data_IF_055312702006
#
_entry.id   IF_055312702006
#
_cell.length_a   1.000
_cell.length_b   1.000
_cell.length_c   1.000
_cell.angle_alpha   90.00
_cell.angle_beta   90.00
_cell.angle_gamma   90.00
#
_symmetry.space_group_name_H-M   'P 1'
#
loop_
_entity.id
_entity.type
_entity.pdbx_description
1 polymer ?
#
# COMPACT_ATOMS: atom_id res chain seq x y z
N UNK A 1 19.13 13.26 -20.28
CA UNK A 1 18.76 12.27 -19.58
C UNK A 1 18.01 13.05 -18.25
N UNK A 2 16.84 13.69 -18.41
CA UNK A 2 16.46 14.14 -17.23
C UNK A 2 15.67 13.14 -16.17
N UNK A 3 15.94 13.97 -14.46
CA UNK A 3 16.15 13.35 -13.22
C UNK A 3 14.54 13.04 -12.93
N UNK A 4 13.33 13.61 -13.70
CA UNK A 4 12.22 13.66 -13.63
C UNK A 4 11.27 12.62 -14.16
N UNK A 5 11.73 11.41 -14.85
CA UNK A 5 11.12 10.27 -15.17
C UNK A 5 11.24 9.35 -14.41
N UNK A 6 10.46 9.17 -13.06
CA UNK A 6 10.66 8.34 -12.28
C UNK A 6 9.35 7.41 -12.44
N UNK A 7 8.86 7.14 -13.45
CA UNK A 7 7.96 6.20 -13.73
C UNK A 7 8.20 4.97 -13.18
N UNK A 8 9.47 4.65 -12.56
CA UNK A 8 10.14 3.79 -11.26
C UNK A 8 9.55 4.14 -10.16
N UNK A 9 9.24 4.73 -9.28
CA UNK A 9 8.93 5.31 -7.92
C UNK A 9 7.45 4.84 -8.16
N UNK A 10 6.80 5.25 -9.06
CA UNK A 10 5.28 5.17 -9.31
C UNK A 10 5.15 3.54 -9.36
N UNK A 11 5.51 2.37 -10.03
CA UNK A 11 5.05 1.20 -9.99
C UNK A 11 5.05 0.65 -8.40
N UNK A 12 5.86 0.84 -7.57
CA UNK A 12 6.48 0.31 -6.52
C UNK A 12 4.43 0.58 -5.28
N UNK A 13 4.35 1.36 -5.85
CA UNK A 13 2.42 1.64 -4.96
C UNK A 13 1.72 1.24 -6.24
N UNK A 14 1.54 1.33 -7.58
CA UNK A 14 0.91 1.09 -8.46
C UNK A 14 0.00 -0.54 -8.07
N UNK A 15 -1.49 -0.22 -8.24
CA UNK A 15 -2.29 -1.32 -7.56
C UNK A 15 -2.31 -2.47 -8.90
N UNK A 16 -2.70 -4.45 -8.48
CA UNK A 16 -2.82 -4.94 -9.59
C UNK A 16 -3.60 -4.80 -10.72
N UNK A 17 -4.62 -4.26 -11.04
CA UNK A 17 -5.20 -4.23 -11.71
C UNK A 17 -4.90 -3.37 -12.88
N UNK A 18 -4.41 -1.91 -11.99
CA UNK A 18 -3.70 -1.22 -12.77
C UNK A 18 -2.46 -1.15 -14.29
N UNK A 19 -1.26 -2.34 -13.20
CA UNK A 19 -0.05 -3.17 -13.98
C UNK A 19 -0.78 -4.25 -14.60
N UNK A 20 -2.18 -5.09 -14.41
CA UNK A 20 -2.24 -6.14 -15.50
C UNK A 20 -3.42 -5.84 -16.55
N UNK A 21 -3.66 -4.23 -16.28
CA UNK A 21 -4.58 -3.62 -17.30
C UNK A 21 -4.37 -3.64 -19.05
N UNK A 22 -5.28 -4.40 -19.79
CA UNK A 22 -5.05 -4.72 -21.38
C UNK A 22 -4.74 -3.16 -21.84
N UNK A 23 -3.89 -2.50 -22.57
CA UNK A 23 -4.10 -0.73 -23.01
C UNK A 23 -5.43 -0.83 -24.31
N UNK A 24 -6.15 -1.94 -24.64
CA UNK A 24 -7.37 -1.66 -25.13
C UNK A 24 -8.84 -1.57 -24.25
N UNK A 25 -8.68 -2.31 -23.12
CA UNK A 25 -9.85 -2.34 -22.48
C UNK A 25 -9.65 -1.11 -21.33
N UNK A 26 -8.84 -0.56 -20.70
CA UNK A 26 -8.29 1.06 -20.99
C UNK A 26 -9.74 1.32 -19.29
N UNK A 27 -10.28 0.23 -18.55
CA UNK A 27 -11.04 1.23 -17.67
C UNK A 27 -10.90 0.25 -16.06
N UNK A 28 -10.24 1.00 -15.00
CA UNK A 28 -9.72 0.36 -13.90
C UNK A 28 -10.36 1.80 -13.18
N UNK A 29 -10.91 0.94 -12.00
CA UNK A 29 -11.28 2.02 -10.72
C UNK A 29 -9.82 2.61 -10.18
N UNK A 30 -10.13 3.88 -10.63
CA UNK A 30 -8.84 5.02 -9.91
C UNK A 30 -8.82 4.79 -8.21
N UNK A 31 -9.62 5.10 -7.90
CA UNK A 31 -10.38 5.83 -6.56
C UNK A 31 -10.03 3.64 -5.49
N UNK A 32 -10.15 3.12 -6.15
CA UNK A 32 -9.31 1.52 -5.50
C UNK A 32 -8.06 1.45 -6.01
N UNK A 33 -7.45 1.91 -6.85
CA UNK A 33 -6.08 1.93 -6.98
C UNK A 33 -5.30 2.95 -5.96
N UNK A 34 -5.83 4.04 -5.73
CA UNK A 34 -5.49 4.63 -4.45
C UNK A 34 -5.18 3.88 -3.20
N UNK A 35 -6.79 3.60 -3.14
CA UNK A 35 -6.30 2.62 -1.52
C UNK A 35 -5.39 1.50 -1.73
N UNK A 36 -4.65 0.76 -2.42
CA UNK A 36 -3.86 -0.16 -2.62
C UNK A 36 -2.44 0.68 -2.01
N UNK A 37 -2.60 1.66 -3.14
CA UNK A 37 -1.07 2.61 -2.60
C UNK A 37 -0.94 2.68 -1.32
N UNK A 38 -2.60 3.66 -0.92
CA UNK A 38 -1.72 4.26 0.21
C UNK A 38 -1.68 2.80 1.33
N UNK A 39 -2.53 1.81 1.10
CA UNK A 39 -2.11 0.22 1.96
C UNK A 39 -0.48 0.10 2.03
N UNK A 40 -0.22 0.12 0.79
CA UNK A 40 1.52 -0.26 0.70
C UNK A 40 2.41 0.76 1.54
N UNK A 41 1.86 2.30 1.67
CA UNK A 41 2.90 3.38 2.10
C UNK A 41 2.47 3.01 3.50
N UNK A 42 1.10 2.92 4.09
CA UNK A 42 1.02 2.85 5.56
C UNK A 42 1.48 1.72 6.21
N UNK A 43 1.62 0.52 5.30
CA UNK A 43 2.62 -0.80 5.83
C UNK A 43 3.95 -0.63 5.92
N UNK A 44 4.63 0.37 4.81
CA UNK A 44 6.00 0.32 4.89
C UNK A 44 6.61 1.73 5.91
N UNK A 45 5.73 2.59 6.51
CA UNK A 45 5.86 3.32 7.24
C UNK A 45 5.96 2.69 8.47
N UNK A 46 5.30 1.41 9.13
CA UNK A 46 5.17 0.66 10.01
C UNK A 46 6.28 -0.34 10.05
N UNK A 47 6.66 -0.51 9.10
CA UNK A 47 7.74 -1.72 8.98
C UNK A 47 9.20 -1.15 9.17
N UNK A 48 8.96 0.15 8.67
CA UNK A 48 10.05 1.09 8.36
C UNK A 48 11.04 0.81 7.00
N UNK A 49 10.57 -0.49 6.66
CA UNK A 49 10.98 -0.48 4.89
C UNK A 49 10.06 -1.22 3.88
N UNK A 50 10.27 -1.42 2.74
CA UNK A 50 9.37 -1.77 1.59
C UNK A 50 8.62 -3.16 1.55
N UNK A 51 7.43 -3.19 1.75
CA UNK A 51 6.71 -4.19 2.19
C UNK A 51 6.95 -5.64 1.17
N UNK A 52 7.35 -5.51 -0.11
CA UNK A 52 7.61 -6.22 -1.16
C UNK A 52 9.32 -6.85 -0.86
N UNK A 53 9.94 -5.95 -0.06
CA UNK A 53 11.42 -6.29 0.31
C UNK A 53 12.47 -5.31 -0.83
N UNK A 54 13.31 -4.68 -0.25
CA UNK A 54 14.09 -3.78 -0.93
C UNK A 54 15.16 -4.19 -1.62
N UNK A 55 15.17 -6.01 -1.96
CA UNK A 55 15.56 -6.04 -3.26
C UNK A 55 14.57 -5.68 -4.69
N UNK A 56 13.80 -5.65 -4.77
CA UNK A 56 12.63 -5.66 -5.64
C UNK A 56 12.53 -4.20 -6.02
N UNK A 57 12.87 -3.66 -4.62
CA UNK A 57 12.75 -1.49 -5.01
C UNK A 57 14.03 -1.17 -5.84
N UNK A 58 14.64 -1.96 -6.10
CA UNK A 58 16.51 -1.82 -6.64
C UNK A 58 15.96 -1.49 -8.34
N UNK A 59 16.87 -1.39 -9.01
CA UNK A 59 16.76 -0.84 -10.38
C UNK A 59 17.07 -1.81 -11.18
N UNK A 60 15.89 -2.67 -11.94
CA UNK A 60 16.16 -3.50 -12.40
C UNK A 60 15.58 -4.69 -12.19
N UNK A 61 14.44 -5.14 -10.74
CA UNK A 61 13.76 -6.14 -10.82
C UNK A 61 12.72 -5.72 -10.62
N UNK A 62 12.15 -4.56 -11.87
CA UNK A 62 10.53 -4.21 -12.18
C UNK A 62 9.83 -5.10 -11.91
N UNK A 63 10.28 -5.70 -13.50
CA UNK A 63 9.19 -7.21 -13.87
C UNK A 63 8.67 -8.18 -12.45
N UNK A 64 10.15 -8.70 -11.24
CA UNK A 64 9.40 -9.41 -10.74
C UNK A 64 8.57 -8.90 -9.19
N UNK A 65 9.06 -7.19 -9.47
CA UNK A 65 7.95 -6.76 -8.57
C UNK A 65 6.33 -6.55 -9.26
N UNK A 66 6.62 -6.31 -10.62
CA UNK A 66 5.10 -6.19 -11.02
C UNK A 66 4.21 -8.01 -10.99
N UNK A 67 5.29 -8.78 -11.31
CA UNK A 67 4.92 -10.17 -10.78
C UNK A 67 4.62 -10.05 -9.51
N UNK A 68 5.30 -10.02 -8.31
CA UNK A 68 4.82 -10.10 -7.17
C UNK A 68 3.48 -9.25 -6.74
N UNK A 69 3.29 -7.88 -7.18
CA UNK A 69 2.04 -7.06 -7.22
C UNK A 69 0.83 -7.77 -7.52
N UNK A 70 1.24 -8.37 -8.71
CA UNK A 70 -0.25 -9.63 -9.71
C UNK A 70 -0.39 -10.54 -8.98
N UNK A 71 0.69 -11.23 -8.58
CA UNK A 71 0.48 -12.46 -8.71
C UNK A 71 0.67 -13.17 -7.15
N UNK A 72 1.37 -12.80 -6.75
CA UNK A 72 2.06 -12.78 -4.91
C UNK A 72 0.93 -12.65 -4.23
N UNK A 73 0.71 -13.93 -2.76
CA UNK A 73 -0.26 -12.74 -1.68
C UNK A 73 0.37 -11.45 -1.60
N UNK A 74 -0.94 -10.84 -1.31
CA UNK A 74 -0.29 -9.29 -0.85
C UNK A 74 0.36 -9.10 0.74
N UNK A 75 1.26 -7.82 0.60
CA UNK A 75 2.12 -7.86 1.96
C UNK A 75 1.11 -7.72 2.93
N UNK A 76 1.88 -8.55 4.33
CA UNK A 76 1.05 -7.92 5.70
C UNK A 76 1.61 -8.02 6.77
N UNK A 77 1.16 -7.40 7.51
CA UNK A 77 1.56 -6.77 8.56
C UNK A 77 1.48 -7.46 9.77
N UNK A 78 2.81 -7.58 10.57
CA UNK A 78 3.31 -8.79 11.41
C UNK A 78 2.16 -8.70 12.26
N UNK A 79 2.63 -10.24 12.67
CA UNK A 79 1.66 -10.71 13.91
C UNK A 79 2.08 -9.76 15.61
N UNK A 80 3.10 -9.15 15.77
CA UNK A 80 3.49 -8.02 16.31
C UNK A 80 2.75 -6.73 16.41
N UNK A 81 1.83 -6.47 15.16
CA UNK A 81 1.13 -5.09 15.13
C UNK A 81 -0.02 -5.56 15.97
N UNK A 82 -1.15 -4.66 16.07
CA UNK A 82 -2.43 -4.70 16.48
C UNK A 82 -3.75 -5.30 15.35
N UNK A 83 -4.32 -6.04 16.25
CA UNK A 83 -5.81 -6.67 15.29
C UNK A 83 -5.95 -5.72 14.16
N UNK A 84 -5.93 -4.59 15.27
CA UNK A 84 -7.08 -3.71 14.07
C UNK A 84 -6.13 -3.03 13.17
N UNK A 85 -4.85 -2.59 13.20
CA UNK A 85 -3.85 -2.65 12.37
C UNK A 85 -3.75 -3.52 10.82
N UNK A 86 -3.39 -4.57 11.39
CA UNK A 86 -3.29 -5.60 10.55
C UNK A 86 -4.67 -5.59 9.32
N UNK A 87 -5.87 -5.55 10.39
CA UNK A 87 -7.45 -5.53 9.54
C UNK A 87 -7.32 -4.38 8.50
N UNK A 88 -7.11 -3.21 9.21
CA UNK A 88 -6.86 -1.94 8.28
C UNK A 88 -5.97 -2.41 6.68
N UNK A 89 -4.93 -2.85 7.05
CA UNK A 89 -4.15 -2.98 5.82
C UNK A 89 -4.30 -4.15 4.81
N UNK A 90 -4.85 -4.96 5.66
CA UNK A 90 -5.76 -6.20 4.76
C UNK A 90 -6.68 -5.70 4.18
N UNK A 91 -7.32 -4.49 4.84
CA UNK A 91 -8.94 -4.16 3.76
C UNK A 91 -8.27 -3.55 2.69
N UNK A 92 -7.29 -3.03 2.93
CA UNK A 92 -6.25 -2.08 1.61
C UNK A 92 -6.04 -2.95 0.66
N UNK A 93 -4.91 -3.79 1.06
CA UNK A 93 -4.17 -5.02 -0.03
C UNK A 93 -5.32 -5.93 -0.32
N UNK A 94 -6.13 -5.72 -1.02
CA UNK A 94 -7.21 -6.63 -1.85
C UNK A 94 -6.39 -6.77 -2.98
N UNK A 95 -6.48 -7.85 -3.55
CA UNK A 95 -5.79 -8.28 -5.16
C UNK A 95 -7.07 -7.32 -5.56
N UNK A 96 -8.56 -7.91 -5.34
CA UNK A 96 -9.45 -7.99 -6.40
C UNK A 96 -10.28 -6.43 -6.00
N UNK A 97 -9.97 -5.18 -7.06
CA UNK A 97 -10.16 -3.50 -6.24
C UNK A 97 -11.53 -3.72 -5.78
N UNK A 98 -13.08 -4.50 -5.62
CA UNK A 98 -14.09 -4.49 -5.20
C UNK A 98 -14.06 -5.17 -3.98
N UNK A 99 -13.16 -5.95 -3.65
CA UNK A 99 -12.95 -6.08 -1.93
C UNK A 99 -12.34 -5.05 -1.15
N UNK A 100 -11.49 -4.15 -1.92
CA UNK A 100 -11.28 -3.08 -1.10
C UNK A 100 -11.97 -2.41 -0.36
N UNK A 101 -12.10 -2.12 0.75
CA UNK A 101 -12.88 -1.00 1.49
C UNK A 101 -12.54 0.61 0.81
N UNK A 102 -13.37 1.12 0.92
CA UNK A 102 -13.35 2.74 -0.38
C UNK A 102 -12.54 3.71 1.44
N UNK A 103 -12.23 5.06 0.54
CA UNK A 103 -11.65 6.08 1.61
C UNK A 103 -12.63 6.03 2.98
N UNK A 104 -13.80 6.03 2.39
CA UNK A 104 -14.85 6.65 3.24
C UNK A 104 -15.36 5.69 4.28
N UNK A 105 -15.21 4.06 3.86
CA UNK A 105 -14.98 3.03 4.77
C UNK A 105 -14.10 2.70 5.88
N UNK A 106 -12.85 3.39 4.94
CA UNK A 106 -11.80 3.56 6.47
C UNK A 106 -11.74 4.43 7.21
N UNK A 107 -12.00 5.60 6.95
CA UNK A 107 -12.26 6.28 7.78
C UNK A 107 -12.97 6.18 8.69
N UNK A 108 -14.24 4.77 8.81
CA UNK A 108 -14.75 4.67 10.25
C UNK A 108 -14.76 3.54 10.55
N UNK A 109 -13.42 2.82 10.37
CA UNK A 109 -12.28 1.64 9.96
C UNK A 109 -12.01 1.66 12.04
N UNK A 110 -12.23 0.79 12.99
CA UNK A 110 -11.63 0.81 14.00
C UNK A 110 -10.51 1.29 14.38
N UNK A 111 -9.56 0.78 13.43
CA UNK A 111 -7.83 1.45 13.79
C UNK A 111 -7.83 3.09 13.91
N UNK A 112 -8.66 3.56 12.99
CA UNK A 112 -9.14 5.10 12.44
C UNK A 112 -9.63 5.33 14.21
N UNK A 113 -10.85 4.96 14.04
CA UNK A 113 -11.69 5.76 15.15
C UNK A 113 -11.20 5.27 16.63
N UNK A 114 -10.56 4.78 16.98
CA UNK A 114 -9.59 4.44 18.19
C UNK A 114 -8.71 4.93 18.50
N UNK A 115 -7.71 5.11 17.22
CA UNK A 115 -6.46 6.14 17.21
C UNK A 115 -7.27 7.63 17.32
N UNK A 116 -8.13 8.07 16.79
CA UNK A 116 -8.93 9.19 16.82
C UNK A 116 -9.39 9.76 18.85
N UNK A 117 -9.51 9.02 19.46
CA UNK A 117 -9.74 9.00 21.13
C UNK A 117 -9.00 9.33 21.68
N UNK A 118 -6.96 8.80 21.37
CA UNK A 118 -6.18 9.48 22.44
C UNK A 118 -5.19 10.32 21.16
N UNK A 119 -4.99 11.05 21.16
CA UNK A 119 -3.46 12.15 20.56
C UNK A 119 -2.37 10.89 21.04
N UNK A 120 -1.52 10.65 19.86
CA UNK A 120 -0.36 10.83 20.38
C UNK A 120 0.25 11.29 20.97
N UNK A 121 1.24 10.63 22.31
CA UNK A 121 1.93 11.34 22.70
C UNK A 121 3.50 11.40 21.63
N UNK A 122 3.51 13.22 20.60
CA UNK A 122 4.47 12.61 20.18
C UNK A 122 5.97 13.34 20.85
N UNK A 123 5.56 13.10 22.20
CA UNK A 123 6.90 13.78 22.64
C UNK A 123 8.19 12.87 22.53
N UNK A 124 7.94 11.38 22.42
CA UNK A 124 8.81 11.45 21.78
C UNK A 124 9.76 10.78 20.66
N UNK A 125 8.87 11.56 19.60
CA UNK A 125 9.28 12.17 17.87
C UNK A 125 10.09 13.05 17.73
N UNK A 126 10.64 13.65 18.84
CA UNK A 126 11.53 14.79 19.45
C UNK A 126 13.33 14.13 18.61
N UNK A 127 13.53 14.20 17.45
CA UNK A 127 14.86 13.48 16.79
C UNK A 127 15.66 14.95 17.52
N UNK A 128 16.83 13.84 18.28
CA UNK A 128 18.13 14.84 18.90
C UNK A 128 18.39 15.76 17.53
#
# INVERSE_FOLDING_TARGET
>A
MDPCNSAVGTIAYMSPERIDTDPNEGAYDGRAGDIWGFGVSVLEFYLGQFPFGERLRSQGAWASLMVAICYAPPPEAPSTASSEFRSFVASCLQKEPERRLTAAQLLRHPFITRAAAAPPDLSALRLG
#
